data_IF_112471726492
#
_entry.id   IF_112471726492
#
_cell.length_a   1.000
_cell.length_b   1.000
_cell.length_c   1.000
_cell.angle_alpha   90.00
_cell.angle_beta   90.00
_cell.angle_gamma   90.00
#
_symmetry.space_group_name_H-M   'P 1'
#
loop_
_entity.id
_entity.type
_entity.pdbx_description
1 polymer ?
#
# COMPACT_ATOMS: atom_id res chain seq x y z
N UNK A 1 -51.55 -41.05 -26.19
CA UNK A 1 -52.86 -40.23 -26.36
C UNK A 1 -52.30 -39.16 -27.01
N UNK A 2 -52.47 -39.09 -28.23
CA UNK A 2 -51.94 -38.26 -29.16
C UNK A 2 -50.86 -37.55 -29.67
N UNK A 3 -49.96 -37.85 -30.53
CA UNK A 3 -49.78 -38.02 -32.33
C UNK A 3 -50.13 -37.21 -32.61
N UNK A 4 -48.73 -36.74 -33.67
CA UNK A 4 -48.48 -36.32 -35.25
C UNK A 4 -47.84 -34.75 -35.18
N UNK A 5 -46.67 -34.50 -35.83
CA UNK A 5 -46.74 -34.37 -37.39
C UNK A 5 -47.17 -33.24 -37.52
N UNK A 6 -46.31 -32.03 -38.45
CA UNK A 6 -45.58 -32.18 -40.12
C UNK A 6 -43.90 -31.42 -40.07
N UNK A 7 -42.71 -31.21 -40.47
CA UNK A 7 -42.78 -32.07 -42.17
C UNK A 7 -42.52 -30.30 -43.16
N UNK A 8 -41.17 -30.02 -43.50
CA UNK A 8 -40.92 -29.81 -45.00
C UNK A 8 -41.21 -28.98 -45.52
N UNK A 9 -40.28 -28.41 -46.38
CA UNK A 9 -40.34 -27.32 -47.54
C UNK A 9 -40.79 -25.76 -48.06
N UNK A 10 -39.55 -25.00 -48.41
CA UNK A 10 -39.24 -24.16 -49.72
C UNK A 10 -39.87 -23.34 -50.35
N UNK A 11 -39.05 -22.73 -50.68
CA UNK A 11 -39.41 -21.09 -51.62
C UNK A 11 -39.95 -20.31 -51.42
N UNK A 12 -39.46 -19.08 -51.27
CA UNK A 12 -38.52 -18.83 -51.89
C UNK A 12 -38.87 -17.14 -52.64
N UNK A 13 -38.32 -15.92 -52.58
CA UNK A 13 -38.40 -15.01 -53.12
C UNK A 13 -36.98 -13.64 -53.20
N UNK A 14 -36.38 -13.22 -54.22
CA UNK A 14 -35.00 -12.76 -54.62
C UNK A 14 -35.49 -10.83 -53.94
N UNK A 15 -34.60 -10.40 -53.36
CA UNK A 15 -33.91 -9.15 -53.90
C UNK A 15 -32.54 -8.39 -53.23
N UNK A 16 -32.12 -7.73 -53.92
CA UNK A 16 -30.43 -6.96 -53.85
C UNK A 16 -30.61 -5.96 -52.86
N UNK A 17 -29.16 -5.90 -52.12
CA UNK A 17 -28.36 -4.69 -52.41
C UNK A 17 -27.09 -4.81 -51.97
N UNK A 18 -26.01 -5.17 -52.66
CA UNK A 18 -24.85 -5.17 -52.36
C UNK A 18 -24.20 -3.86 -51.13
N UNK A 19 -23.44 -3.86 -50.83
CA UNK A 19 -22.17 -3.14 -50.19
C UNK A 19 -21.30 -4.08 -49.83
N UNK A 20 -19.81 -4.13 -50.55
CA UNK A 20 -18.41 -4.19 -49.98
C UNK A 20 -17.72 -3.45 -49.13
N UNK A 21 -17.13 -3.53 -48.66
CA UNK A 21 -16.08 -2.91 -48.14
C UNK A 21 -14.51 -3.83 -47.59
N UNK A 22 -13.43 -3.39 -49.07
CA UNK A 22 -12.53 -3.93 -48.74
C UNK A 22 -11.40 -3.44 -48.04
N UNK A 23 -10.69 -4.22 -47.27
CA UNK A 23 -9.43 -3.91 -46.52
C UNK A 23 -8.05 -3.76 -47.57
N UNK A 24 -7.64 -2.48 -47.25
CA UNK A 24 -6.65 -2.58 -47.93
C UNK A 24 -4.87 -1.84 -46.94
N UNK A 25 -4.06 -3.17 -47.15
CA UNK A 25 -3.04 -2.62 -46.13
C UNK A 25 -1.85 -2.16 -46.86
N UNK A 26 -1.09 -1.13 -46.55
CA UNK A 26 0.08 -0.26 -47.89
C UNK A 26 1.11 -0.33 -46.30
N UNK A 27 2.20 -1.07 -46.65
CA UNK A 27 3.45 -1.22 -46.24
C UNK A 27 3.85 0.01 -47.22
N UNK A 28 4.93 1.48 -46.64
CA UNK A 28 5.62 1.70 -47.45
C UNK A 28 7.32 2.23 -46.80
N UNK A 29 8.15 1.59 -46.71
CA UNK A 29 9.51 1.88 -46.20
C UNK A 29 10.14 2.87 -47.34
N UNK A 30 10.79 4.58 -47.09
CA UNK A 30 11.98 4.81 -48.17
C UNK A 30 12.58 5.86 -47.60
N UNK A 31 13.93 5.40 -46.86
CA UNK A 31 14.75 6.48 -46.60
C UNK A 31 15.41 7.95 -47.83
N UNK A 32 15.52 8.50 -46.79
CA UNK A 32 16.32 9.73 -47.95
C UNK A 32 17.31 10.85 -46.97
N UNK A 33 18.51 10.79 -46.72
CA UNK A 33 19.47 11.31 -45.72
C UNK A 33 19.40 12.65 -46.72
N UNK A 34 20.09 13.76 -45.63
CA UNK A 34 21.52 14.41 -45.89
C UNK A 34 20.49 16.02 -46.98
N UNK A 35 20.54 17.15 -46.33
CA UNK A 35 21.60 18.43 -46.76
C UNK A 35 21.24 19.53 -45.60
N UNK A 36 22.64 20.21 -44.84
CA UNK A 36 22.95 21.09 -44.25
C UNK A 36 22.21 22.25 -44.18
N UNK A 37 21.80 22.86 -42.99
CA UNK A 37 21.57 24.43 -43.27
C UNK A 37 21.66 25.20 -41.74
N UNK A 38 22.76 25.46 -41.39
CA UNK A 38 22.76 26.33 -40.46
C UNK A 38 22.55 27.99 -40.83
N UNK A 39 21.96 28.51 -39.72
CA UNK A 39 22.03 29.98 -39.60
C UNK A 39 21.76 29.83 -38.08
N UNK A 40 22.46 31.07 -37.11
CA UNK A 40 22.35 31.35 -35.68
C UNK A 40 21.59 32.62 -35.86
N UNK A 41 21.14 33.29 -34.76
CA UNK A 41 20.43 34.35 -33.94
C UNK A 41 19.47 34.39 -33.70
N UNK A 42 18.92 34.58 -31.76
CA UNK A 42 20.14 35.66 -31.07
C UNK A 42 19.99 35.15 -29.83
N UNK A 43 21.02 35.65 -28.69
CA UNK A 43 20.67 35.30 -27.58
C UNK A 43 20.56 36.82 -26.59
N UNK A 44 19.48 36.82 -25.73
CA UNK A 44 18.60 37.69 -24.81
C UNK A 44 17.81 37.28 -25.01
N UNK A 45 16.76 36.93 -23.66
CA UNK A 45 17.03 36.57 -21.89
C UNK A 45 17.43 35.60 -21.13
N UNK A 46 18.36 35.35 -20.85
CA UNK A 46 18.35 34.47 -20.04
C UNK A 46 18.13 35.34 -18.25
N UNK A 47 16.68 35.37 -18.06
CA UNK A 47 16.44 35.37 -17.09
C UNK A 47 17.05 33.94 -16.16
N UNK A 48 18.02 34.47 -14.99
CA UNK A 48 18.62 32.93 -14.41
C UNK A 48 17.12 32.56 -13.86
N UNK A 49 17.17 31.19 -13.76
CA UNK A 49 16.48 30.23 -13.00
C UNK A 49 16.42 30.51 -11.90
N UNK A 50 15.55 31.93 -10.96
CA UNK A 50 15.53 31.81 -9.74
C UNK A 50 14.59 30.40 -9.06
N UNK A 51 15.13 29.73 -8.60
CA UNK A 51 14.99 28.75 -7.40
C UNK A 51 14.00 28.53 -6.87
N UNK A 52 13.61 27.77 -7.52
CA UNK A 52 12.21 26.86 -6.61
C UNK A 52 12.38 25.54 -6.35
N UNK A 53 13.49 25.06 -5.83
CA UNK A 53 13.45 24.06 -4.77
C UNK A 53 13.03 24.68 -3.64
N UNK A 54 11.74 25.10 -2.97
CA UNK A 54 11.29 25.18 -1.38
C UNK A 54 11.09 23.91 -0.72
N UNK A 55 11.48 23.09 -0.50
CA UNK A 55 11.72 22.07 0.28
C UNK A 55 11.12 22.86 1.67
N UNK A 56 9.69 22.68 1.71
CA UNK A 56 8.92 23.08 3.09
C UNK A 56 9.23 22.25 4.09
N UNK A 57 9.89 23.31 4.84
CA UNK A 57 10.32 22.94 6.55
C UNK A 57 9.15 22.68 7.26
N UNK A 58 10.01 21.37 8.04
CA UNK A 58 8.78 21.28 9.25
C UNK A 58 8.41 22.28 9.91
N UNK A 59 6.99 22.26 10.62
CA UNK A 59 5.92 22.99 10.81
C UNK A 59 6.55 23.50 12.26
N UNK A 60 7.35 22.69 13.42
CA UNK A 60 8.25 22.37 14.07
C UNK A 60 9.14 21.88 14.31
N UNK A 61 10.33 22.12 15.39
CA UNK A 61 11.74 21.77 15.71
C UNK A 61 11.74 20.52 15.49
N UNK A 62 12.36 19.49 15.20
CA UNK A 62 12.63 17.54 15.91
C UNK A 62 13.10 18.11 17.14
N UNK A 63 12.79 17.31 18.25
CA UNK A 63 13.17 17.17 19.78
C UNK A 63 14.58 16.63 19.76
N UNK A 64 14.89 15.89 19.87
CA UNK A 64 16.09 15.24 18.99
C UNK A 64 16.43 14.64 17.49
N UNK A 65 17.68 14.34 16.70
CA UNK A 65 17.96 13.85 15.79
C UNK A 65 18.92 12.68 15.41
N UNK A 66 19.06 11.53 15.01
CA UNK A 66 19.79 10.32 14.78
C UNK A 66 20.75 9.80 13.70
N UNK A 67 21.87 10.46 13.35
CA UNK A 67 22.45 10.40 11.94
C UNK A 67 22.32 8.80 11.63
N UNK A 68 22.24 8.78 10.71
CA UNK A 68 22.04 7.26 10.25
C UNK A 68 23.39 6.46 9.54
N UNK A 69 24.00 7.61 9.12
CA UNK A 69 25.41 7.45 8.17
C UNK A 69 25.95 6.62 9.18
N UNK A 70 26.32 6.82 10.28
CA UNK A 70 27.06 5.27 11.59
C UNK A 70 26.65 4.48 11.47
N UNK A 71 25.08 4.57 11.25
CA UNK A 71 24.42 3.11 11.06
C UNK A 71 24.82 2.46 9.96
N UNK A 72 25.01 2.98 8.62
CA UNK A 72 25.76 2.09 7.58
C UNK A 72 24.43 2.39 6.63
N UNK A 73 23.44 3.25 6.81
CA UNK A 73 22.49 3.62 5.87
C UNK A 73 23.24 4.62 4.97
N UNK A 74 23.08 4.01 3.63
CA UNK A 74 23.18 4.89 2.54
C UNK A 74 21.68 5.10 1.34
N UNK A 75 21.54 6.27 1.22
CA UNK A 75 20.22 5.89 0.28
C UNK A 75 20.01 5.86 -1.16
N UNK A 76 18.86 4.91 -1.46
CA UNK A 76 18.68 3.85 -2.26
C UNK A 76 18.77 4.68 -3.50
N UNK A 77 19.95 4.37 -4.60
CA UNK A 77 20.42 4.62 -5.65
C UNK A 77 19.21 5.00 -6.85
N UNK A 78 19.14 5.84 -7.64
CA UNK A 78 18.07 5.84 -8.60
C UNK A 78 17.57 4.95 -9.38
N UNK A 79 18.59 4.00 -9.70
CA UNK A 79 17.77 2.44 -10.22
C UNK A 79 16.54 2.19 -9.50
N UNK A 80 16.06 2.67 -8.09
CA UNK A 80 14.92 1.97 -7.26
C UNK A 80 13.76 2.57 -7.25
N UNK A 81 14.12 4.34 -7.74
CA UNK A 81 12.84 5.25 -8.02
C UNK A 81 11.98 4.73 -9.46
N UNK A 82 10.36 4.74 -8.86
CA UNK A 82 9.02 4.08 -9.34
C UNK A 82 9.31 3.01 -9.19
N UNK A 83 9.99 1.93 -8.32
CA UNK A 83 9.71 0.61 -8.30
C UNK A 83 8.84 0.49 -7.61
N UNK A 84 8.56 1.06 -6.48
CA UNK A 84 7.88 1.44 -4.91
C UNK A 84 8.47 0.21 -4.51
N UNK A 85 9.58 -0.55 -4.15
CA UNK A 85 10.13 -0.98 -3.43
C UNK A 85 10.09 -0.96 -1.90
N UNK A 86 10.09 -1.51 -0.83
CA UNK A 86 10.00 -1.49 0.41
C UNK A 86 11.54 -1.91 0.76
N UNK A 87 12.86 -0.86 0.64
CA UNK A 87 14.09 -0.73 0.87
C UNK A 87 14.51 -0.14 2.03
N UNK A 88 13.62 0.55 3.28
CA UNK A 88 13.74 0.84 4.59
C UNK A 88 12.55 0.70 5.29
N UNK A 89 12.73 0.82 7.10
CA UNK A 89 11.76 0.83 7.63
C UNK A 89 12.17 1.29 8.36
N UNK A 90 11.52 2.12 9.44
CA UNK A 90 11.17 2.77 10.84
C UNK A 90 9.98 2.40 10.92
N UNK A 91 10.01 2.07 12.70
CA UNK A 91 9.21 1.91 13.68
C UNK A 91 9.57 1.55 14.81
N UNK A 92 8.56 2.09 15.69
CA UNK A 92 9.05 1.83 16.68
C UNK A 92 8.74 0.72 17.40
N UNK A 93 9.58 0.09 18.65
CA UNK A 93 8.97 -1.10 19.19
C UNK A 93 8.15 -0.95 20.51
N UNK A 94 8.66 0.16 21.74
CA UNK A 94 8.22 0.96 22.05
C UNK A 94 8.52 2.41 22.42
N UNK A 95 8.50 2.61 23.19
CA UNK A 95 7.92 4.61 23.58
C UNK A 95 9.79 4.66 23.08
N UNK A 96 10.73 4.16 23.78
CA UNK A 96 12.02 4.32 24.46
C UNK A 96 12.77 3.41 22.67
N UNK A 97 12.68 2.78 22.03
CA UNK A 97 13.43 1.97 21.15
C UNK A 97 12.51 2.20 19.54
N UNK A 98 13.50 2.63 18.71
CA UNK A 98 13.22 2.45 16.70
C UNK A 98 14.21 0.84 16.44
N UNK A 99 13.22 0.85 15.45
CA UNK A 99 13.51 -0.46 15.14
C UNK A 99 14.26 0.30 13.30
N UNK A 100 15.34 0.19 13.05
CA UNK A 100 15.39 0.99 11.54
C UNK A 100 16.26 0.10 11.09
N UNK A 101 15.03 -0.50 10.27
CA UNK A 101 15.45 -1.59 8.93
C UNK A 101 16.08 -0.92 7.54
N UNK A 102 17.17 -1.47 7.01
CA UNK A 102 17.58 -0.93 5.57
C UNK A 102 18.23 -1.81 5.01
N UNK A 103 18.08 -1.37 3.51
CA UNK A 103 19.02 -2.34 2.56
C UNK A 103 20.37 -2.06 2.66
N UNK A 104 21.00 -3.42 2.57
CA UNK A 104 22.87 -3.25 3.17
C UNK A 104 23.24 -3.99 1.45
N UNK A 105 23.67 -3.02 0.94
CA UNK A 105 24.86 -3.22 -0.22
C UNK A 105 25.64 -4.00 -0.04
N UNK A 106 25.83 -5.25 -0.54
CA UNK A 106 26.74 -6.50 -0.77
C UNK A 106 27.02 -7.34 -1.72
N UNK A 107 27.49 -8.25 -1.86
CA UNK A 107 27.96 -9.60 -2.87
C UNK A 107 27.00 -10.31 -2.28
N UNK A 108 26.22 -11.03 -2.41
CA UNK A 108 25.71 -12.26 -2.17
C UNK A 108 25.65 -13.41 -2.97
N UNK A 109 25.60 -14.65 -2.78
CA UNK A 109 26.41 -15.62 -3.04
C UNK A 109 25.50 -16.08 -4.32
N UNK A 110 25.14 -15.92 -5.57
CA UNK A 110 24.51 -16.56 -6.32
C UNK A 110 24.50 -18.11 -6.00
N UNK A 111 23.13 -18.89 -5.69
CA UNK A 111 22.39 -19.83 -5.40
C UNK A 111 22.30 -20.26 -7.18
N UNK A 112 22.49 -21.92 -7.57
CA UNK A 112 21.91 -22.65 -8.73
C UNK A 112 20.47 -22.45 -8.85
N UNK A 113 19.70 -21.72 -7.98
CA UNK A 113 18.00 -21.55 -8.32
C UNK A 113 18.15 -20.19 -8.81
N UNK A 114 17.85 -20.34 -9.94
CA UNK A 114 16.22 -19.70 -10.60
C UNK A 114 15.49 -17.94 -10.03
N UNK A 115 15.21 -18.56 -9.12
CA UNK A 115 15.05 -17.56 -7.76
C UNK A 115 15.17 -16.90 -6.92
N UNK A 116 16.68 -16.84 -7.45
CA UNK A 116 17.90 -15.59 -6.35
C UNK A 116 17.88 -14.72 -7.45
N UNK A 117 17.15 -14.14 -8.12
CA UNK A 117 17.15 -12.76 -8.65
C UNK A 117 16.96 -11.42 -7.78
N UNK A 118 16.26 -11.94 -6.67
CA UNK A 118 15.43 -10.76 -5.99
C UNK A 118 15.66 -11.19 -4.22
N UNK A 119 16.88 -11.72 -4.03
CA UNK A 119 17.34 -12.00 -2.69
C UNK A 119 18.22 -10.47 -2.24
N UNK A 120 17.75 -10.29 -1.14
CA UNK A 120 18.21 -8.62 -0.82
C UNK A 120 18.82 -9.02 0.56
N UNK A 121 19.88 -8.60 0.98
CA UNK A 121 20.15 -8.12 2.74
C UNK A 121 19.53 -7.22 3.28
N UNK A 122 18.45 -7.13 4.24
CA UNK A 122 18.25 -5.85 5.14
C UNK A 122 18.85 -6.04 6.61
N UNK A 123 19.31 -4.85 7.09
CA UNK A 123 20.08 -4.52 7.90
C UNK A 123 19.16 -4.23 9.17
N UNK A 124 19.11 -4.84 9.99
CA UNK A 124 18.36 -4.27 11.48
C UNK A 124 19.12 -3.94 11.86
N UNK A 125 18.49 -2.58 12.88
CA UNK A 125 19.21 -2.08 14.43
C UNK A 125 17.82 -1.59 14.79
N UNK A 126 18.18 -1.62 16.52
CA UNK A 126 17.51 -1.49 17.29
C UNK A 126 18.15 0.01 17.89
N UNK A 127 17.59 0.98 18.12
CA UNK A 127 18.10 1.97 19.06
C UNK A 127 17.49 2.82 19.72
N UNK A 128 18.15 3.19 21.04
CA UNK A 128 18.15 3.48 22.19
C UNK A 128 17.52 4.69 22.07
N UNK A 129 16.50 5.54 22.21
CA UNK A 129 16.12 7.06 22.18
C UNK A 129 16.34 7.72 23.80
N UNK A 130 16.59 8.89 23.56
CA UNK A 130 17.25 9.69 22.86
C UNK A 130 18.37 9.56 21.77
N UNK A 131 19.29 8.61 22.26
CA UNK A 131 21.00 8.76 22.16
C UNK A 131 21.10 8.27 21.19
N UNK A 132 20.15 7.36 20.45
CA UNK A 132 20.32 6.73 19.17
C UNK A 132 21.84 5.51 18.99
N UNK A 133 21.78 5.23 20.36
CA UNK A 133 22.61 3.77 20.64
C UNK A 133 21.69 2.92 19.88
N UNK A 134 23.07 1.60 19.48
CA UNK A 134 22.35 0.58 18.87
C UNK A 134 22.64 -0.54 19.90
N UNK A 135 20.95 -0.96 20.32
CA UNK A 135 21.08 -1.97 21.76
C UNK A 135 21.17 -3.07 20.59
N UNK A 136 20.40 -3.99 19.76
CA UNK A 136 20.78 -4.85 18.45
C UNK A 136 20.83 -4.65 17.43
N UNK A 137 21.74 -5.58 16.88
CA UNK A 137 21.74 -5.65 15.20
C UNK A 137 21.72 -6.68 14.79
N UNK A 138 20.98 -7.34 13.34
CA UNK A 138 20.71 -8.40 12.84
C UNK A 138 20.79 -8.08 11.52
N UNK A 139 21.08 -9.24 10.18
CA UNK A 139 21.31 -9.16 8.76
C UNK A 139 20.37 -10.26 8.31
N UNK A 140 19.71 -9.70 7.84
CA UNK A 140 18.37 -10.42 7.14
C UNK A 140 18.49 -10.80 5.58
N UNK A 141 18.04 -12.36 5.20
CA UNK A 141 18.16 -12.51 3.76
C UNK A 141 16.29 -12.52 3.58
N UNK A 142 15.89 -11.20 2.65
CA UNK A 142 14.73 -11.48 2.15
C UNK A 142 14.87 -12.11 0.57
N UNK A 143 13.72 -12.56 0.25
CA UNK A 143 13.78 -13.29 -1.12
C UNK A 143 12.58 -12.26 -2.09
N UNK A 144 12.29 -11.22 -1.78
CA UNK A 144 11.38 -10.38 -2.29
C UNK A 144 11.55 -8.86 -2.04
N UNK A 145 11.24 -8.14 -2.57
CA UNK A 145 11.26 -6.70 -2.53
C UNK A 145 10.00 -5.84 -1.83
N UNK A 146 8.88 -6.73 -1.81
CA UNK A 146 7.95 -5.98 -1.24
C UNK A 146 8.19 -5.84 0.40
N UNK A 147 6.72 -5.08 1.42
CA UNK A 147 6.88 -4.82 2.74
C UNK A 147 6.93 -6.16 3.18
N UNK A 148 7.94 -6.12 4.39
CA UNK A 148 7.94 -6.97 4.88
C UNK A 148 8.19 -7.07 6.54
N UNK A 149 7.85 -5.60 7.02
CA UNK A 149 7.61 -5.53 8.55
C UNK A 149 6.25 -4.79 8.82
N UNK A 150 6.26 -5.31 10.21
CA UNK A 150 4.31 -5.35 10.65
C UNK A 150 4.92 -4.83 12.14
N UNK A 151 4.62 -3.63 12.52
CA UNK A 151 4.48 -3.65 14.40
C UNK A 151 3.62 -4.19 14.68
N UNK A 152 3.84 -4.85 16.05
CA UNK A 152 2.88 -5.14 16.79
C UNK A 152 2.76 -4.04 17.92
N UNK A 153 1.37 -3.77 18.72
CA UNK A 153 1.22 -3.02 19.99
C UNK A 153 2.20 -3.14 21.35
N UNK A 154 2.28 -4.79 21.46
CA UNK A 154 3.18 -5.54 22.44
C UNK A 154 4.55 -5.26 22.33
N UNK A 155 5.32 -4.40 21.40
CA UNK A 155 6.86 -4.80 21.04
C UNK A 155 7.26 -5.79 20.28
N UNK A 156 6.46 -6.37 19.80
CA UNK A 156 6.93 -7.30 18.51
C UNK A 156 6.89 -6.87 17.26
N UNK A 157 7.16 -7.64 16.11
CA UNK A 157 6.65 -7.00 15.03
C UNK A 157 6.64 -8.44 14.00
N UNK A 158 5.96 -8.52 13.16
CA UNK A 158 6.27 -9.77 12.14
C UNK A 158 6.80 -9.46 10.74
N UNK A 159 7.72 -10.38 10.19
CA UNK A 159 8.97 -10.11 9.74
C UNK A 159 7.78 -11.13 8.26
N UNK A 160 7.83 -10.84 7.14
CA UNK A 160 7.39 -11.87 6.21
C UNK A 160 8.38 -12.03 5.02
N UNK A 161 8.72 -13.27 4.97
CA UNK A 161 9.73 -13.74 3.89
C UNK A 161 8.96 -14.85 3.16
N UNK A 162 8.73 -14.53 2.19
CA UNK A 162 7.85 -15.94 0.82
C UNK A 162 6.65 -16.17 1.54
N UNK A 163 6.64 -17.65 2.17
CA UNK A 163 5.65 -18.42 2.60
C UNK A 163 5.79 -18.09 4.02
N UNK A 164 6.51 -17.52 4.75
CA UNK A 164 6.66 -17.45 6.31
C UNK A 164 6.31 -15.94 6.56
N UNK A 165 5.44 -16.44 7.72
CA UNK A 165 5.52 -15.03 8.85
C UNK A 165 6.65 -15.72 9.93
N UNK A 166 7.26 -14.84 10.56
CA UNK A 166 8.00 -14.33 11.61
C UNK A 166 7.64 -13.68 12.90
N UNK A 167 7.74 -14.30 13.91
CA UNK A 167 7.35 -12.97 15.08
C UNK A 167 8.94 -12.60 15.52
N UNK A 168 9.16 -11.53 15.83
CA UNK A 168 11.03 -10.66 16.43
C UNK A 168 10.25 -10.07 17.09
N UNK A 169 11.29 -9.36 18.21
CA UNK A 169 11.01 -8.34 19.22
C UNK A 169 12.44 -8.03 19.64
N UNK A 170 12.44 -6.79 20.08
CA UNK A 170 13.96 -5.99 20.58
C UNK A 170 15.08 -6.91 20.22
N UNK A 171 15.21 -7.73 20.65
CA UNK A 171 16.47 -8.84 20.49
C UNK A 171 16.79 -9.17 18.96
N UNK A 172 15.58 -8.65 17.94
CA UNK A 172 16.18 -9.15 16.60
C UNK A 172 15.83 -10.81 16.53
N UNK A 173 15.54 -11.70 17.60
CA UNK A 173 15.92 -13.16 17.32
C UNK A 173 14.35 -13.08 16.59
N UNK A 174 13.90 -13.86 15.72
CA UNK A 174 12.86 -14.21 14.80
C UNK A 174 12.28 -15.94 15.00
N UNK A 175 11.49 -15.86 15.44
CA UNK A 175 10.25 -17.35 15.73
C UNK A 175 9.45 -17.46 14.79
N UNK A 176 9.28 -18.45 14.27
CA UNK A 176 8.28 -19.01 13.30
C UNK A 176 6.93 -18.75 14.10
N UNK A 177 5.87 -18.01 13.15
CA UNK A 177 4.09 -17.39 13.31
C UNK A 177 3.33 -18.38 12.72
N UNK A 178 3.45 -18.31 11.28
CA UNK A 178 2.64 -18.70 10.80
C UNK A 178 3.68 -19.53 9.52
N UNK A 179 2.71 -20.22 8.62
CA UNK A 179 3.21 -20.72 7.33
C UNK A 179 2.45 -20.80 6.37
N UNK A 180 2.71 -20.47 5.18
CA UNK A 180 1.72 -20.79 3.88
C UNK A 180 1.87 -21.35 2.77
N UNK A 181 1.25 -21.75 2.13
CA UNK A 181 1.92 -22.97 0.58
C UNK A 181 2.48 -22.41 -0.17
N UNK A 182 2.02 -20.97 -0.44
CA UNK A 182 3.05 -20.01 -1.41
C UNK A 182 3.69 -18.62 -1.09
N UNK A 183 3.95 -18.03 -1.44
CA UNK A 183 4.54 -16.88 -0.89
C UNK A 183 3.37 -15.81 -0.56
N UNK A 184 3.36 -15.34 0.69
CA UNK A 184 2.46 -14.08 0.87
C UNK A 184 2.74 -12.70 0.24
N UNK A 185 1.88 -12.56 -0.38
CA UNK A 185 1.56 -11.45 -1.51
C UNK A 185 1.61 -10.34 -0.69
N UNK A 186 0.89 -10.04 0.32
CA UNK A 186 -0.05 -8.93 0.97
C UNK A 186 -0.03 -9.20 2.33
N UNK A 187 -0.31 -8.60 3.45
CA UNK A 187 -0.51 -8.89 4.43
C UNK A 187 -0.99 -7.51 5.47
N UNK A 188 -2.30 -6.89 6.29
CA UNK A 188 -2.65 -6.37 6.65
C UNK A 188 -3.81 -7.07 8.24
N UNK A 189 -3.66 -5.85 9.08
CA UNK A 189 -3.97 -6.28 10.49
C UNK A 189 -4.88 -4.98 10.93
N UNK A 190 -5.97 -6.24 11.64
CA UNK A 190 -7.28 -5.01 12.25
C UNK A 190 -6.60 -4.34 13.15
N UNK A 191 -7.51 -3.22 13.06
CA UNK A 191 -7.21 -2.27 14.25
C UNK A 191 -6.80 -2.84 16.08
N UNK A 192 -6.99 -3.92 16.26
CA UNK A 192 -6.73 -4.36 17.45
C UNK A 192 -5.76 -5.75 17.30
N UNK A 193 -5.00 -5.72 16.05
CA UNK A 193 -3.91 -6.88 15.83
C UNK A 193 -4.13 -8.20 16.20
N UNK A 194 -5.76 -8.70 15.88
CA UNK A 194 -5.94 -9.99 16.63
C UNK A 194 -6.24 -10.55 15.62
N UNK A 195 -6.37 -10.36 13.94
CA UNK A 195 -6.76 -10.97 13.13
C UNK A 195 -5.75 -9.95 12.16
N UNK A 196 -5.11 -10.95 11.10
CA UNK A 196 -4.53 -10.83 10.33
C UNK A 196 -5.04 -11.30 8.71
N UNK A 197 -5.03 -9.90 7.44
CA UNK A 197 -5.96 -11.00 5.95
C UNK A 197 -4.21 -10.41 5.22
N UNK A 198 -4.40 -11.94 4.56
CA UNK A 198 -3.30 -12.07 3.75
C UNK A 198 -3.86 -12.64 2.15
N UNK A 199 -2.72 -12.61 1.85
CA UNK A 199 -3.00 -13.03 0.52
C UNK A 199 -1.93 -13.76 -0.07
N UNK A 200 -1.57 -15.05 -0.28
CA UNK A 200 -0.71 -15.57 -0.46
C UNK A 200 -0.65 -16.51 -2.01
N UNK A 201 0.12 -16.65 -3.12
CA UNK A 201 -0.11 -17.10 -4.21
C UNK A 201 0.36 -18.85 -4.08
N UNK A 202 -0.95 -19.68 -4.39
CA UNK A 202 -1.30 -20.91 -4.28
C UNK A 202 -2.01 -21.50 -5.58
N UNK A 203 -0.73 -22.04 -6.66
CA UNK A 203 -1.37 -22.88 -7.42
C UNK A 203 -2.48 -23.88 -7.12
N UNK A 204 -3.68 -24.35 -7.92
CA UNK A 204 -4.27 -24.77 -7.45
C UNK A 204 -3.81 -26.42 -7.72
N UNK A 205 -4.46 -27.11 -6.97
CA UNK A 205 -3.51 -28.98 -7.09
C UNK A 205 -2.62 -29.17 -6.05
N UNK A 206 -2.00 -28.05 -5.39
CA UNK A 206 -0.98 -27.42 -4.72
C UNK A 206 -1.20 -28.51 -3.43
N UNK A 207 -0.39 -29.24 -2.47
CA UNK A 207 -0.72 -30.59 -1.57
C UNK A 207 -0.72 -29.31 -0.10
N UNK A 208 -2.15 -29.67 0.81
CA UNK A 208 -1.56 -28.76 1.69
C UNK A 208 0.09 -29.23 2.50
N UNK A 209 0.72 -29.20 2.81
CA UNK A 209 2.22 -28.78 3.94
C UNK A 209 1.69 -29.13 5.16
N UNK A 210 1.89 -29.89 5.89
CA UNK A 210 1.96 -30.15 7.79
C UNK A 210 2.37 -29.07 8.24
N UNK A 211 1.41 -28.41 9.01
CA UNK A 211 1.94 -27.48 9.56
C UNK A 211 1.50 -25.69 9.11
N UNK A 212 1.19 -25.79 7.45
CA UNK A 212 0.64 -24.99 7.02
C UNK A 212 -0.78 -24.03 7.84
N UNK A 213 -0.79 -22.87 7.51
CA UNK A 213 -2.26 -22.14 7.58
C UNK A 213 -3.43 -23.09 6.48
N UNK A 214 -4.42 -23.85 7.36
CA UNK A 214 -5.37 -24.44 6.50
C UNK A 214 -6.50 -23.32 5.57
N UNK A 215 -7.19 -24.33 4.74
CA UNK A 215 -8.02 -23.70 4.16
C UNK A 215 -9.61 -24.32 3.96
N UNK A 216 -9.94 -24.92 5.17
CA UNK A 216 -11.10 -25.26 5.97
C UNK A 216 -12.37 -24.77 4.54
N UNK A 217 -12.89 -25.72 4.09
CA UNK A 217 -14.19 -25.50 3.56
C UNK A 217 -14.88 -24.58 4.09
N UNK A 218 -15.35 -24.84 5.61
CA UNK A 218 -16.26 -23.86 6.64
C UNK A 218 -16.09 -22.83 6.68
N UNK A 219 -15.12 -21.81 5.95
CA UNK A 219 -14.84 -20.57 6.30
C UNK A 219 -14.82 -19.88 5.05
N UNK A 220 -15.35 -21.22 3.50
CA UNK A 220 -14.97 -20.60 2.62
C UNK A 220 -16.27 -19.66 2.54
N UNK A 221 -15.64 -18.48 1.66
CA UNK A 221 -16.41 -17.04 1.48
C UNK A 221 -16.25 -16.44 0.11
N UNK A 222 -17.52 -15.47 -0.20
CA UNK A 222 -16.93 -14.99 -1.42
C UNK A 222 -16.58 -13.50 -1.26
N UNK A 223 -15.48 -13.02 -1.91
CA UNK A 223 -14.81 -11.60 -1.77
C UNK A 223 -14.79 -11.25 -3.36
N UNK A 224 -15.66 -9.94 -3.68
CA UNK A 224 -15.62 -9.28 -4.78
C UNK A 224 -14.66 -8.95 -5.46
N UNK A 225 -13.64 -8.92 -6.05
CA UNK A 225 -12.71 -8.79 -6.70
C UNK A 225 -12.92 -7.72 -7.97
N UNK A 226 -12.01 -6.78 -8.67
CA UNK A 226 -12.67 -6.25 -9.86
C UNK A 226 -12.47 -6.22 -11.08
N UNK A 227 -12.34 -8.11 -11.09
CA UNK A 227 -11.94 -9.14 -11.98
C UNK A 227 -12.40 -9.04 -13.46
N UNK A 228 -12.00 -9.49 -14.51
CA UNK A 228 -12.36 -10.22 -15.73
C UNK A 228 -12.73 -10.77 -15.84
N UNK A 229 -14.04 -11.28 -15.94
CA UNK A 229 -14.48 -12.88 -16.13
C UNK A 229 -13.64 -13.86 -16.82
N UNK A 230 -12.42 -14.75 -16.51
CA UNK A 230 -11.65 -15.29 -17.40
C UNK A 230 -11.98 -17.04 -17.03
N UNK A 231 -11.55 -17.78 -17.40
CA UNK A 231 -11.83 -19.15 -17.20
C UNK A 231 -11.04 -20.46 -16.24
N UNK A 232 -9.57 -19.68 -16.15
CA UNK A 232 -8.73 -20.04 -15.77
C UNK A 232 -9.04 -19.96 -14.24
N UNK A 233 -8.76 -21.14 -13.33
CA UNK A 233 -8.73 -20.76 -11.63
C UNK A 233 -8.59 -19.70 -10.88
N UNK A 234 -8.47 -19.30 -10.03
CA UNK A 234 -7.86 -18.47 -9.46
C UNK A 234 -6.86 -19.35 -8.04
N UNK A 235 -5.75 -18.50 -8.24
CA UNK A 235 -4.27 -18.66 -7.99
C UNK A 235 -3.58 -18.21 -6.67
N UNK A 236 -4.48 -16.79 -6.09
CA UNK A 236 -4.36 -16.05 -5.07
C UNK A 236 -5.47 -17.08 -3.97
N UNK A 237 -4.75 -16.88 -2.69
CA UNK A 237 -5.88 -17.44 -1.84
C UNK A 237 -5.80 -16.43 -0.55
N UNK A 238 -6.81 -15.50 -0.30
CA UNK A 238 -7.20 -14.61 0.56
C UNK A 238 -7.63 -15.43 1.56
N UNK A 239 -7.00 -14.90 2.80
CA UNK A 239 -7.23 -15.39 3.80
C UNK A 239 -7.63 -14.46 5.34
N UNK A 240 -8.54 -14.82 6.64
CA UNK A 240 -8.48 -13.78 7.61
C UNK A 240 -8.55 -14.83 8.48
N UNK A 241 -7.29 -14.68 9.29
CA UNK A 241 -6.57 -15.31 10.34
C UNK A 241 -6.65 -14.79 11.69
N UNK A 242 -6.68 -15.69 12.58
CA UNK A 242 -6.91 -15.06 14.05
C UNK A 242 -4.63 -15.37 14.29
N UNK A 243 -4.24 -13.93 14.53
CA UNK A 243 -2.84 -13.91 14.58
C UNK A 243 -2.07 -15.01 15.56
N UNK A 244 -2.55 -15.13 16.81
CA UNK A 244 -2.13 -15.66 17.97
C UNK A 244 -2.12 -17.39 17.79
N UNK A 245 -3.57 -17.78 16.99
CA UNK A 245 -3.54 -19.33 17.16
C UNK A 245 -3.51 -19.90 15.24
N UNK A 246 -3.08 -18.71 14.59
CA UNK A 246 -3.72 -19.57 13.06
C UNK A 246 -5.14 -20.01 12.88
N UNK A 247 -5.97 -19.56 13.58
CA UNK A 247 -7.31 -20.11 13.42
C UNK A 247 -7.92 -19.20 12.21
N UNK A 248 -8.37 -20.37 10.94
CA UNK A 248 -8.66 -19.33 9.79
C UNK A 248 -10.45 -19.00 10.05
N UNK A 249 -10.62 -17.76 9.82
CA UNK A 249 -11.55 -17.16 10.15
C UNK A 249 -12.55 -17.11 8.45
N UNK A 250 -11.70 -17.07 7.80
CA UNK A 250 -12.45 -16.73 6.17
C UNK A 250 -11.36 -17.13 5.16
N UNK A 251 -12.14 -18.05 4.53
CA UNK A 251 -10.86 -18.15 2.69
C UNK A 251 -11.83 -18.42 1.62
N UNK A 252 -10.79 -17.45 0.52
CA UNK A 252 -11.30 -16.85 -0.90
C UNK A 252 -10.32 -17.28 -1.60
N UNK A 253 -10.72 -17.46 -2.78
CA UNK A 253 -9.52 -17.45 -3.80
C UNK A 253 -10.50 -16.35 -4.99
N UNK A 254 -8.71 -15.93 -5.18
CA UNK A 254 -9.09 -13.96 -5.72
C UNK A 254 -7.75 -13.94 -7.24
N UNK A 255 -8.41 -13.75 -8.29
CA UNK A 255 -7.05 -14.17 -8.95
C UNK A 255 -5.58 -12.86 -9.35
N UNK A 256 -6.29 -11.57 -8.28
CA UNK A 256 -5.83 -10.60 -7.92
C UNK A 256 -5.03 -10.46 -6.72
N UNK A 257 -4.21 -9.83 -5.72
CA UNK A 257 -3.87 -9.00 -4.62
C UNK A 257 -5.45 -8.43 -4.04
N UNK A 258 -5.79 -8.44 -3.16
CA UNK A 258 -7.33 -7.93 -2.59
C UNK A 258 -6.68 -7.35 -1.76
N UNK A 259 -7.16 -5.59 -1.53
CA UNK A 259 -7.17 -4.96 -0.57
C UNK A 259 -8.03 -5.17 0.41
N UNK A 260 -8.18 -5.61 1.72
CA UNK A 260 -9.41 -5.89 2.35
C UNK A 260 -9.24 -5.43 4.09
N UNK A 261 -9.82 -4.21 3.94
CA UNK A 261 -10.04 -3.69 5.46
C UNK A 261 -10.82 -4.48 6.26
N UNK A 262 -10.16 -4.92 7.73
CA UNK A 262 -10.62 -5.44 8.86
C UNK A 262 -10.85 -4.74 9.58
N UNK A 263 -11.58 -5.24 10.50
CA UNK A 263 -11.70 -4.98 11.72
C UNK A 263 -12.51 -5.98 12.99
N UNK A 264 -12.42 -6.27 13.55
CA UNK A 264 -12.81 -6.97 14.95
C UNK A 264 -14.42 -7.51 14.51
N UNK A 265 -15.27 -7.02 13.92
CA UNK A 265 -16.51 -7.31 13.44
C UNK A 265 -16.49 -8.24 11.75
N UNK A 266 -16.01 -7.80 11.24
CA UNK A 266 -16.36 -7.67 9.63
C UNK A 266 -15.08 -7.55 8.85
N UNK A 267 -15.35 -7.15 7.59
CA UNK A 267 -14.58 -6.69 6.10
C UNK A 267 -15.41 -5.74 5.82
N UNK A 268 -15.03 -4.87 5.04
CA UNK A 268 -15.45 -3.96 4.17
C UNK A 268 -14.72 -4.22 3.03
N UNK A 269 -15.89 -4.38 1.91
CA UNK A 269 -16.10 -4.11 0.57
C UNK A 269 -16.69 -2.74 -0.03
N UNK A 270 -15.81 -2.09 -0.92
CA UNK A 270 -16.43 -1.15 -2.24
C UNK A 270 -17.14 -1.39 -2.74
N UNK A 271 -18.52 -1.35 -3.24
CA UNK A 271 -19.10 -1.83 -4.34
C UNK A 271 -19.46 -0.74 -5.45
N UNK A 272 -19.60 -1.22 -6.27
CA UNK A 272 -19.79 -0.07 -7.34
C UNK A 272 -21.42 -0.47 -7.46
N UNK A 273 -21.69 1.45 -7.32
CA UNK A 273 -23.57 1.88 -7.41
C UNK A 273 -23.31 2.46 -8.28
N UNK A 274 -24.44 3.44 -8.60
CA UNK A 274 -24.58 4.22 -9.86
C UNK A 274 -23.65 5.04 -10.14
N UNK A 275 -23.35 5.35 -11.37
CA UNK A 275 -22.63 6.46 -11.80
C UNK A 275 -21.40 6.51 -11.02
N UNK A 276 -20.86 7.71 -10.44
CA UNK A 276 -19.22 7.80 -10.03
C UNK A 276 -19.74 7.25 -8.30
N UNK A 277 -20.78 6.53 -8.23
CA UNK A 277 -21.55 6.00 -6.52
C UNK A 277 -20.66 5.02 -6.18
N UNK A 278 -20.13 5.05 -4.81
CA UNK A 278 -19.31 3.97 -4.40
C UNK A 278 -19.99 3.39 -3.37
N UNK A 279 -20.64 1.95 -2.98
CA UNK A 279 -20.88 1.81 -1.31
C UNK A 279 -19.87 1.03 -0.65
N UNK A 280 -20.25 1.53 0.32
CA UNK A 280 -18.97 0.67 1.56
C UNK A 280 -20.02 -0.21 1.84
N UNK A 281 -19.62 -1.55 2.01
CA UNK A 281 -20.75 -2.45 2.89
C UNK A 281 -19.22 -3.21 3.69
N UNK A 282 -20.29 -3.37 4.79
CA UNK A 282 -19.18 -4.35 5.61
C UNK A 282 -19.92 -5.40 6.24
N UNK A 283 -18.98 -6.42 5.81
CA UNK A 283 -19.69 -7.77 5.90
C UNK A 283 -19.05 -8.41 7.19
N UNK A 284 -20.03 -9.38 8.10
CA UNK A 284 -19.75 -9.40 9.40
C UNK A 284 -19.45 -10.72 9.29
N UNK A 285 -18.37 -11.04 10.43
CA UNK A 285 -17.50 -12.43 10.39
C UNK A 285 -18.73 -13.47 11.05
N UNK A 286 -19.84 -12.91 12.25
CA UNK A 286 -21.08 -13.34 12.55
C UNK A 286 -22.40 -13.95 11.86
N UNK A 287 -22.29 -13.05 10.03
CA UNK A 287 -23.14 -13.36 9.45
C UNK A 287 -23.73 -11.88 9.13
N UNK A 288 -24.48 -12.03 8.15
CA UNK A 288 -25.22 -10.60 7.30
C UNK A 288 -24.16 -9.32 6.70
N UNK A 289 -24.81 -8.75 6.73
CA UNK A 289 -24.09 -7.69 5.83
C UNK A 289 -25.11 -5.85 5.94
N UNK A 290 -24.02 -4.73 5.85
CA UNK A 290 -24.84 -3.70 6.06
C UNK A 290 -23.88 -2.53 5.18
N UNK A 291 -24.78 -1.86 4.49
CA UNK A 291 -24.05 -0.25 4.39
C UNK A 291 -23.60 0.22 4.94
N UNK A 292 -22.35 0.76 5.18
CA UNK A 292 -21.94 2.15 5.50
C UNK A 292 -21.33 3.07 5.74
N UNK A 293 -21.54 2.96 4.29
CA UNK A 293 -21.70 4.40 3.63
C UNK A 293 -21.76 4.58 2.50
N UNK A 294 -21.77 5.68 1.53
CA UNK A 294 -22.04 5.61 -0.05
C UNK A 294 -21.34 7.04 -0.18
N UNK A 295 -20.29 7.11 -1.30
CA UNK A 295 -19.38 8.56 -1.32
C UNK A 295 -19.49 8.36 -3.22
N UNK A 296 -18.78 9.13 -3.62
CA UNK A 296 -18.29 9.64 -4.85
C UNK A 296 -17.21 9.43 -5.30
N UNK A 297 -17.05 8.81 -6.39
CA UNK A 297 -15.26 8.64 -6.65
C UNK A 297 -15.10 8.03 -7.72
N UNK A 298 -14.03 8.49 -8.49
CA UNK A 298 -13.53 8.18 -10.37
C UNK A 298 -12.79 7.27 -10.42
N UNK A 299 -12.61 7.10 -8.88
CA UNK A 299 -12.03 5.46 -9.01
C UNK A 299 -12.31 4.40 -7.87
N UNK A 300 -12.20 3.48 -7.82
CA UNK A 300 -12.17 2.71 -6.21
C UNK A 300 -11.63 3.42 -5.81
N UNK A 301 -12.38 3.68 -4.25
CA UNK A 301 -11.97 4.25 -3.36
C UNK A 301 -10.89 3.20 -2.28
N UNK A 302 -9.69 3.71 -1.88
CA UNK A 302 -9.10 2.73 -0.68
C UNK A 302 -10.03 3.17 0.70
N UNK A 303 -10.14 1.97 1.40
CA UNK A 303 -10.42 2.17 2.28
C UNK A 303 -9.71 1.45 3.99
N UNK A 304 -9.24 1.91 5.00
CA UNK A 304 -8.40 1.47 5.67
C UNK A 304 -9.56 1.80 7.12
N UNK A 305 -9.21 0.71 8.02
CA UNK A 305 -9.58 0.99 9.54
C UNK A 305 -8.88 1.85 10.04
N UNK A 306 -9.44 2.95 11.05
CA UNK A 306 -8.68 3.58 12.04
C UNK A 306 -8.55 2.89 13.36
N UNK A 307 -9.79 2.53 13.27
CA UNK A 307 -9.77 2.35 14.58
C UNK A 307 -11.43 1.03 14.65
N UNK A 308 -11.78 0.26 15.63
CA UNK A 308 -12.89 -1.11 15.65
C UNK A 308 -14.01 0.35 14.78
N UNK A 309 -14.74 0.95 15.32
CA UNK A 309 -16.03 1.89 14.90
C UNK A 309 -15.71 2.53 13.65
N UNK A 310 -14.61 3.26 13.46
CA UNK A 310 -13.70 4.53 12.30
C UNK A 310 -13.07 3.92 10.91
N UNK A 311 -13.69 4.37 9.88
CA UNK A 311 -12.75 3.73 8.60
C UNK A 311 -12.47 5.19 8.22
N UNK A 312 -11.37 5.13 7.29
CA UNK A 312 -10.12 6.41 6.32
C UNK A 312 -10.46 5.91 5.13
N UNK A 313 -11.11 6.86 4.19
CA UNK A 313 -11.74 6.46 2.93
C UNK A 313 -11.08 7.60 2.14
N UNK A 314 -10.41 6.98 1.01
CA UNK A 314 -9.33 7.78 0.15
C UNK A 314 -10.16 8.04 -1.70
N UNK A 315 -10.19 8.90 -1.98
CA UNK A 315 -11.18 8.91 -3.06
C UNK A 315 -10.71 9.83 -4.41
N UNK A 316 -10.68 9.86 -5.38
CA UNK A 316 -10.49 10.70 -6.59
C UNK A 316 -11.60 11.39 -6.88
N UNK A 317 -11.62 12.27 -7.00
CA UNK A 317 -12.50 13.51 -7.81
C UNK A 317 -11.86 14.03 -9.16
N UNK A 318 -13.16 14.58 -9.69
CA UNK A 318 -13.04 14.81 -11.00
C UNK A 318 -11.71 15.77 -11.63
N UNK A 319 -11.20 16.28 -10.38
CA UNK A 319 -10.40 17.90 -10.90
C UNK A 319 -9.03 17.28 -10.38
N UNK A 320 -9.09 15.68 -10.82
CA UNK A 320 -7.76 14.85 -9.47
C UNK A 320 -6.94 15.44 -8.72
N UNK A 321 -7.94 16.41 -7.68
CA UNK A 321 -7.58 16.17 -6.11
C UNK A 321 -8.22 14.60 -4.93
N UNK A 322 -7.94 14.61 -4.33
CA UNK A 322 -8.37 13.69 -3.39
C UNK A 322 -8.76 13.66 -1.80
N UNK A 323 -10.21 13.70 -1.66
CA UNK A 323 -10.44 13.61 -0.55
C UNK A 323 -10.17 12.75 0.66
N UNK A 324 -10.04 12.62 1.64
CA UNK A 324 -9.71 11.58 2.47
C UNK A 324 -11.26 11.98 3.30
N UNK A 325 -11.90 11.07 4.02
CA UNK A 325 -12.64 10.99 4.57
C UNK A 325 -13.31 10.12 5.77
N UNK A 326 -13.19 10.63 6.95
CA UNK A 326 -13.26 9.63 7.72
C UNK A 326 -14.69 9.42 8.11
N UNK A 327 -14.89 8.34 8.49
CA UNK A 327 -16.87 7.92 8.77
C UNK A 327 -16.82 6.66 9.54
N UNK A 328 -17.07 7.29 11.05
CA UNK A 328 -17.86 5.53 11.28
C UNK A 328 -18.81 4.56 10.96
N UNK A 329 -18.17 3.04 11.60
CA UNK A 329 -19.05 1.99 10.74
C UNK A 329 -20.64 2.08 10.82
N UNK A 330 -20.95 3.08 11.24
CA UNK A 330 -22.56 3.75 11.32
C UNK A 330 -22.93 4.03 10.68
N UNK A 331 -22.49 5.28 9.79
CA UNK A 331 -22.60 5.46 8.50
C UNK A 331 -22.25 7.21 8.65
N UNK A 332 -21.97 7.52 9.80
CA UNK A 332 -21.50 9.40 10.10
C UNK A 332 -20.63 9.39 9.46
N UNK A 333 -20.45 10.87 8.42
CA UNK A 333 -18.95 11.34 8.35
C UNK A 333 -18.74 12.02 9.40
N UNK A 334 -17.57 11.68 9.90
CA UNK A 334 -16.97 12.46 11.35
C UNK A 334 -15.78 13.78 10.72
N UNK A 335 -15.04 13.83 9.52
CA UNK A 335 -14.36 14.59 9.00
C UNK A 335 -13.57 14.59 7.84
N UNK A 336 -13.44 15.72 6.85
CA UNK A 336 -12.61 15.36 5.64
C UNK A 336 -11.67 16.55 5.34
N UNK A 337 -10.91 16.30 4.40
CA UNK A 337 -9.93 16.68 4.07
C UNK A 337 -9.87 16.51 2.60
N UNK A 338 -9.63 17.82 1.48
CA UNK A 338 -9.09 17.52 0.23
C UNK A 338 -7.23 17.71 0.34
N UNK A 339 -7.11 16.96 -0.54
CA UNK A 339 -5.33 17.18 -1.14
C UNK A 339 -5.45 16.79 -2.40
N UNK A 340 -4.22 18.30 -2.68
CA UNK A 340 -3.86 18.79 -3.61
C UNK A 340 -3.62 17.65 -4.74
N UNK A 341 -3.85 17.51 -6.53
CA UNK A 341 -3.71 16.48 -7.33
C UNK A 341 -2.11 16.28 -7.65
N UNK A 342 -1.02 17.22 -6.80
CA UNK A 342 0.00 17.42 -6.54
C UNK A 342 0.60 16.29 -5.60
N UNK A 343 -0.56 15.60 -4.93
CA UNK A 343 0.17 14.78 -3.89
C UNK A 343 -0.54 13.76 -3.86
N UNK A 344 0.58 12.46 -4.60
CA UNK A 344 0.33 11.25 -5.41
C UNK A 344 0.90 10.22 -4.28
N UNK A 345 0.17 8.69 -4.58
CA UNK A 345 0.17 7.89 -4.23
C UNK A 345 0.68 7.75 -2.43
N UNK A 346 -0.34 7.94 -1.57
CA UNK A 346 -0.23 8.01 -0.40
C UNK A 346 -0.41 6.86 0.45
N UNK A 347 0.70 6.89 1.22
CA UNK A 347 0.66 5.63 2.46
C UNK A 347 0.14 6.40 3.77
N UNK A 348 -0.52 5.52 4.59
CA UNK A 348 -1.29 5.72 5.84
C UNK A 348 -0.58 4.74 6.97
N UNK A 349 -0.20 5.70 8.00
CA UNK A 349 0.69 4.72 9.16
C UNK A 349 -0.29 5.32 10.33
N UNK A 350 -1.14 4.29 10.68
CA UNK A 350 -1.99 4.34 12.01
C UNK A 350 -1.23 4.17 13.58
N UNK A 351 -0.94 5.06 13.93
CA UNK A 351 -0.78 4.58 15.41
C UNK A 351 -1.18 3.34 15.96
N UNK A 352 -0.49 2.66 16.76
CA UNK A 352 -1.09 1.65 17.82
C UNK A 352 -2.33 2.08 18.48
N UNK A 353 -2.36 3.48 19.27
CA UNK A 353 -3.34 3.80 19.96
C UNK A 353 -4.85 4.34 18.85
N UNK A 354 -4.47 4.43 17.67
CA UNK A 354 -5.55 4.90 16.86
C UNK A 354 -5.75 6.11 17.11
N UNK A 355 -4.98 7.12 18.05
CA UNK A 355 -5.14 8.40 18.38
C UNK A 355 -4.62 9.49 17.34
N UNK A 356 -3.50 8.74 16.07
CA UNK A 356 -3.14 9.62 15.00
C UNK A 356 -2.76 8.69 14.03
N UNK A 357 -2.82 9.19 13.01
CA UNK A 357 -2.54 8.39 11.83
C UNK A 357 -1.58 9.85 10.89
N UNK A 358 -0.27 9.49 10.50
CA UNK A 358 0.69 10.08 9.29
C UNK A 358 -0.06 9.31 8.01
N UNK A 359 0.47 10.81 6.80
CA UNK A 359 0.39 10.11 5.50
C UNK A 359 1.53 10.72 5.12
N UNK A 360 2.07 9.87 4.39
CA UNK A 360 3.10 9.67 3.28
C UNK A 360 2.78 10.44 2.28
N UNK A 361 3.41 11.20 1.37
CA UNK A 361 2.88 11.63 -0.02
C UNK A 361 4.51 11.96 -1.06
N UNK A 362 4.27 11.91 -2.07
CA UNK A 362 5.53 12.19 -3.05
C UNK A 362 4.64 13.19 -3.41
N UNK A 363 5.43 14.67 -3.46
CA UNK A 363 4.98 15.73 -3.99
C UNK A 363 5.66 15.95 -5.15
N UNK A 364 4.33 16.39 -6.72
CA UNK A 364 4.99 16.49 -7.96
C UNK A 364 4.88 17.73 -8.65
N UNK A 365 5.46 17.85 -9.55
CA UNK A 365 5.58 19.35 -10.36
C UNK A 365 3.86 19.68 -10.72
N UNK A 366 3.38 18.64 -11.19
CA UNK A 366 2.05 18.80 -12.35
C UNK A 366 0.93 17.61 -11.33
N UNK A 367 -0.34 17.23 -11.58
CA UNK A 367 -1.08 16.36 -11.10
C UNK A 367 -0.89 15.17 -12.47
N UNK A 368 -1.22 14.23 -11.87
CA UNK A 368 -0.78 12.86 -13.03
C UNK A 368 -2.07 12.20 -13.70
N UNK A 369 -2.03 11.95 -14.54
CA UNK A 369 -3.01 11.52 -15.45
C UNK A 369 -2.16 10.82 -16.61
N UNK A 370 -3.70 9.84 -17.55
CA UNK A 370 -3.00 9.71 -18.70
C UNK A 370 -2.67 10.61 -19.70
N UNK A 371 -3.03 11.75 -20.15
CA UNK A 371 -1.80 12.34 -20.82
C UNK A 371 -0.90 13.17 -20.38
N UNK A 372 -0.97 13.55 -18.65
CA UNK A 372 0.49 13.86 -18.29
C UNK A 372 1.12 12.50 -17.29
N UNK A 373 1.83 11.25 -17.73
CA UNK A 373 2.32 10.90 -16.99
C UNK A 373 2.95 11.03 -16.09
N UNK A 374 3.72 10.11 -14.98
CA UNK A 374 4.60 10.74 -14.11
C UNK A 374 6.42 10.27 -14.62
N UNK A 375 7.07 11.22 -14.83
CA UNK A 375 8.18 10.86 -14.94
C UNK A 375 8.97 11.09 -13.13
N UNK A 376 9.87 10.29 -12.96
CA UNK A 376 10.52 10.57 -11.73
C UNK A 376 11.21 12.19 -11.21
N UNK A 377 11.41 12.81 -12.42
CA UNK A 377 12.02 13.72 -12.40
C UNK A 377 10.98 15.05 -12.12
N UNK A 378 9.99 14.87 -12.38
CA UNK A 378 8.57 15.43 -11.56
C UNK A 378 8.51 15.30 -9.92
N UNK A 379 8.93 14.24 -9.57
CA UNK A 379 8.99 13.83 -7.90
C UNK A 379 10.08 15.16 -7.59
N UNK A 380 9.66 15.97 -6.82
CA UNK A 380 10.20 17.16 -6.10
C UNK A 380 10.76 16.71 -4.65
N UNK A 381 9.71 15.76 -3.63
CA UNK A 381 10.49 15.50 -2.81
C UNK A 381 8.92 14.28 -1.91
N UNK A 382 9.37 14.48 -0.54
CA UNK A 382 8.20 13.44 -0.22
C UNK A 382 7.33 14.20 1.27
N UNK A 383 6.29 14.55 1.47
CA UNK A 383 5.94 15.31 2.56
C UNK A 383 5.18 14.12 3.60
N UNK A 384 5.12 14.20 4.86
CA UNK A 384 4.90 13.99 5.87
C UNK A 384 3.76 14.50 6.86
N UNK A 385 2.07 14.02 7.02
CA UNK A 385 1.07 14.91 7.68
C UNK A 385 0.88 14.33 8.71
N UNK A 386 0.66 14.75 10.09
CA UNK A 386 0.56 13.67 10.83
C UNK A 386 -0.75 14.33 11.40
N UNK A 387 -2.43 13.57 11.73
CA UNK A 387 -3.40 14.23 11.75
C UNK A 387 -3.76 13.73 13.38
N UNK A 388 -4.36 14.63 13.57
CA UNK A 388 -5.57 14.01 15.06
C UNK A 388 -6.52 12.78 14.40
N UNK A 389 -6.30 11.87 14.72
CA UNK A 389 -7.12 10.91 13.78
C UNK A 389 -8.98 11.06 14.29
N UNK A 390 -9.24 12.06 15.47
CA UNK A 390 -10.60 12.33 15.52
C UNK A 390 -11.17 13.83 15.26
N UNK A 391 -9.90 14.46 14.75
CA UNK A 391 -10.89 15.57 14.36
C UNK A 391 -10.42 15.97 13.02
N UNK A 392 -9.16 15.09 12.58
CA UNK A 392 -8.83 15.19 11.38
C UNK A 392 -7.76 16.43 10.82
N UNK A 393 -7.23 17.64 12.42
CA UNK A 393 -6.59 18.28 11.87
C UNK A 393 -5.00 17.90 12.20
N UNK A 394 -4.45 18.49 10.91
CA UNK A 394 -2.92 18.59 10.96
C UNK A 394 -1.74 19.03 11.88
N UNK A 395 -1.37 18.38 12.88
CA UNK A 395 -0.29 18.58 13.81
C UNK A 395 0.80 18.42 13.25
N UNK A 396 1.44 17.65 12.41
CA UNK A 396 2.79 17.82 11.99
C UNK A 396 2.75 18.22 10.87
N UNK A 397 3.65 18.46 9.77
CA UNK A 397 4.10 18.45 8.38
C UNK A 397 5.81 18.60 8.01
N UNK A 398 6.01 17.99 7.78
CA UNK A 398 7.27 17.62 7.57
C UNK A 398 8.07 17.12 6.24
N UNK A 399 9.15 17.28 5.86
CA UNK A 399 9.86 16.97 4.76
C UNK A 399 10.38 15.44 5.24
N UNK A 400 10.30 14.28 4.06
CA UNK A 400 10.64 13.27 3.85
C UNK A 400 12.28 12.69 3.11
N UNK A 401 13.00 12.64 3.40
CA UNK A 401 14.35 12.43 2.63
C UNK A 401 15.42 10.88 2.94
N UNK A 402 15.51 10.36 2.10
CA UNK A 402 15.70 9.85 0.56
C UNK A 402 14.10 9.95 0.57
N UNK A 403 13.66 10.32 -1.40
CA UNK A 403 12.70 9.73 -1.50
C UNK A 403 12.09 8.49 -1.54
N UNK A 404 11.35 7.24 -0.96
CA UNK A 404 10.94 6.38 -0.65
C UNK A 404 10.03 5.88 -1.45
N UNK A 405 9.68 5.94 -2.46
CA UNK A 405 7.90 5.67 -2.94
C UNK A 405 7.61 3.89 -2.32
N UNK A 406 8.29 3.34 -2.16
CA UNK A 406 7.94 2.09 -1.49
C UNK A 406 7.93 2.54 0.31
N UNK A 407 7.55 3.46 0.79
CA UNK A 407 7.50 4.17 1.76
C UNK A 407 8.39 3.65 2.81
N UNK A 408 8.03 3.80 4.29
CA UNK A 408 9.20 3.13 5.28
C UNK A 408 9.91 4.15 5.82
N UNK A 409 9.61 5.24 5.65
CA UNK A 409 10.89 6.90 6.68
C UNK A 409 9.62 7.20 7.53
N UNK A 410 8.24 6.80 7.95
CA UNK A 410 7.90 7.17 9.30
C UNK A 410 7.32 6.50 10.26
N UNK A 411 7.54 6.80 11.35
CA UNK A 411 7.11 5.75 12.21
C UNK A 411 6.05 6.45 13.45
N UNK A 412 5.02 6.23 14.08
CA UNK A 412 4.40 6.87 15.46
C UNK A 412 4.61 5.94 16.50
N UNK A 413 5.16 6.47 17.48
CA UNK A 413 5.11 5.70 19.16
C UNK A 413 3.86 5.29 19.40
N UNK A 414 3.81 4.30 20.22
CA UNK A 414 2.87 3.48 20.74
C UNK A 414 1.47 4.68 21.23
N UNK A 415 1.99 5.45 22.29
CA UNK A 415 1.41 6.82 23.19
C UNK A 415 1.02 7.63 21.57
N UNK A 416 0.98 7.73 20.39
CA UNK A 416 1.09 8.76 19.50
C UNK A 416 1.56 9.84 19.94
N UNK A 417 2.68 10.24 20.54
CA UNK A 417 3.46 11.85 21.37
C UNK A 417 4.67 11.51 20.40
N UNK A 418 5.29 10.60 19.94
CA UNK A 418 6.79 10.69 18.87
C UNK A 418 6.09 10.60 17.58
N UNK A 419 7.12 11.17 17.14
CA UNK A 419 6.74 11.02 15.21
C UNK A 419 8.31 11.04 14.84
N UNK A 420 8.93 9.45 14.49
CA UNK A 420 9.86 9.56 13.77
C UNK A 420 10.05 9.91 12.49
N UNK A 421 10.61 10.38 11.69
CA UNK A 421 10.62 10.71 10.23
C UNK A 421 12.47 10.19 9.59
N UNK A 422 12.45 9.80 8.51
CA UNK A 422 14.03 9.86 8.13
C UNK A 422 13.80 11.53 6.96
N UNK A 423 14.63 12.23 7.38
CA UNK A 423 15.29 13.28 6.69
C UNK A 423 16.26 14.22 6.43
N UNK A 424 16.84 14.51 5.98
CA UNK A 424 18.38 15.19 5.88
C UNK A 424 19.76 14.16 6.30
N UNK A 425 19.33 12.91 6.19
CA UNK A 425 20.41 11.92 6.37
C UNK A 425 20.47 11.71 7.99
N UNK A 426 19.22 12.15 8.56
CA UNK A 426 19.31 11.14 10.35
C UNK A 426 17.52 10.81 10.45
N UNK A 427 17.63 10.23 11.47
CA UNK A 427 16.27 9.96 11.55
C UNK A 427 15.68 10.98 12.79
N UNK A 428 14.92 11.80 12.73
CA UNK A 428 14.46 12.82 13.41
C UNK A 428 13.31 12.91 13.88
N UNK A 429 13.37 13.24 15.07
CA UNK A 429 12.04 12.71 16.34
C UNK A 429 11.47 14.27 16.60
N UNK A 430 9.57 13.91 16.54
CA UNK A 430 9.49 15.23 16.49
C UNK A 430 8.19 14.60 18.15
N UNK A 431 8.10 15.57 19.00
CA UNK A 431 6.97 15.39 20.01
C UNK A 431 6.31 16.23 19.53
N UNK A 432 4.73 15.55 20.17
CA UNK A 432 3.77 16.29 19.15
C UNK A 432 2.66 16.64 20.60
N UNK A 433 1.70 17.08 20.44
CA UNK A 433 1.02 17.41 21.67
C UNK A 433 0.11 16.54 22.07
N UNK A 434 -0.45 16.21 23.63
CA UNK A 434 -1.36 15.42 24.06
C UNK A 434 -2.59 15.84 22.87
N UNK A 435 -2.55 14.13 22.38
CA UNK A 435 -3.96 14.48 21.86
C UNK A 435 -5.22 14.43 22.56
N UNK A 436 -6.58 15.00 21.85
CA UNK A 436 -7.86 15.67 22.62
C UNK A 436 -8.12 14.20 23.03
N UNK A 437 -8.93 14.29 24.55
CA UNK A 437 -9.16 13.08 24.83
C UNK A 437 -10.43 12.44 24.14
N UNK A 438 -10.39 10.94 23.26
CA UNK A 438 -11.12 10.46 22.50
C UNK A 438 -12.24 10.00 23.64
N UNK A 439 -13.72 9.92 22.91
CA UNK A 439 -15.02 8.95 23.39
C UNK A 439 -14.40 8.35 24.32
N UNK A 440 -14.62 7.55 25.54
CA UNK A 440 -14.65 6.48 26.25
C UNK A 440 -14.29 5.01 24.66
N UNK A 441 -13.80 4.42 24.87
CA UNK A 441 -13.55 2.92 24.03
C UNK A 441 -14.69 2.26 24.83
N UNK A 442 -15.43 1.99 24.17
CA UNK A 442 -17.01 1.16 24.53
C UNK A 442 -16.30 0.03 25.08
N UNK A 443 -16.57 -0.72 26.19
CA UNK A 443 -16.41 -1.78 26.61
C UNK A 443 -16.70 -2.84 26.41
#
# INVERSE_FOLDING_TARGET
MVKRFLGIEARGLIAHVFRVLTFAVMLHAAAQAQLFGHHPKDAKDASPADSVNREQPASQPAAFSIPVEPLGFFAPGAIYQGQRESLVSLDFLDEDHLLFTFHAPGLMRRRDNASASDERQIRAVVLALPSGTVNAEALWTLHDRGRYLWMLNDGHFLLRNQNDLQLGEASLELKPSLHFEGPVLWLELDPAQDLVATDSREPVGTKPQTGSVPSPGTASAWVTSDEVKSYAEPDIVLRIVRRATGQVMLVSRTRTTVHLPINSDGFVESLRGKGHEWVLNLDSFKGGSRVIGKLDSMCAPSVEFVSNPEVLVTTCNPDNSRWMVAMSTDGKRLWNVVKPPTQIWPRLYMAPNGLRLARETLVVTHPIDTFSPLSFDDVKGQLVEVYDAITGKVNLTAPASPILDGGGNVAISPSARRVAILDAGAIQVYELPPTSPGLPAGQ
#
